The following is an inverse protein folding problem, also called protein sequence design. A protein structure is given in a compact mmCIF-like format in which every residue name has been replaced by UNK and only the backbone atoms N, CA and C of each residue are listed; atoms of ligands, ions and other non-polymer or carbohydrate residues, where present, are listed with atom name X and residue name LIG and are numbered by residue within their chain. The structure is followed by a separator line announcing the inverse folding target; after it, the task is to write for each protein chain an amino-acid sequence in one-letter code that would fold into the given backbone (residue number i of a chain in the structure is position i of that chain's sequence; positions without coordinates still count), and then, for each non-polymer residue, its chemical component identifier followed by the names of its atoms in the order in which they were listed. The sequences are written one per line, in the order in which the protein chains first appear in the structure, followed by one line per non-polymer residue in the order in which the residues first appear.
data_IF_791936633712
#
_entry.id   IF_791936633712
#
_cell.length_a   1.000
_cell.length_b   1.000
_cell.length_c   1.000
_cell.angle_alpha   90.00
_cell.angle_beta   90.00
_cell.angle_gamma   90.00
#
_symmetry.space_group_name_H-M   'P 1'
#
loop_
_entity.id
_entity.type
_entity.pdbx_description
1 polymer ?
#
# COMPACT_ATOMS: atom_id res chain seq x y z
N UNK A 1 12.31 40.51 -19.08
CA UNK A 1 12.84 40.14 -17.67
C UNK A 1 12.27 39.00 -17.17
N UNK A 2 11.08 38.03 -17.36
CA UNK A 2 10.64 37.19 -17.33
C UNK A 2 11.50 35.66 -17.54
N UNK A 3 11.94 35.59 -18.72
CA UNK A 3 12.35 34.66 -19.31
C UNK A 3 13.78 34.50 -18.55
N UNK A 4 14.83 35.40 -18.36
CA UNK A 4 15.91 35.25 -18.05
C UNK A 4 15.77 34.60 -16.17
N UNK A 5 14.68 34.94 -15.53
CA UNK A 5 14.25 34.30 -14.28
C UNK A 5 14.16 32.67 -14.17
N UNK A 6 13.08 32.25 -15.37
CA UNK A 6 13.18 30.73 -15.99
C UNK A 6 13.99 30.15 -16.23
N UNK A 7 15.07 30.61 -16.87
CA UNK A 7 16.87 30.02 -16.94
C UNK A 7 17.26 29.90 -16.17
N UNK A 8 17.46 30.97 -15.18
CA UNK A 8 18.39 30.90 -13.45
C UNK A 8 17.16 29.65 -12.70
N UNK A 9 15.75 29.52 -12.80
CA UNK A 9 15.39 28.62 -11.99
C UNK A 9 15.69 27.19 -12.46
N UNK A 10 16.10 27.01 -13.97
CA UNK A 10 16.15 25.70 -14.29
C UNK A 10 17.71 25.07 -14.24
N UNK A 11 18.46 26.01 -14.80
CA UNK A 11 20.12 26.02 -14.07
C UNK A 11 19.90 25.55 -12.65
N UNK A 12 19.08 25.93 -11.65
CA UNK A 12 19.11 25.69 -10.40
C UNK A 12 18.78 24.05 -9.80
N UNK A 13 17.63 23.78 -10.80
CA UNK A 13 17.18 22.69 -10.97
C UNK A 13 17.98 21.75 -11.55
N UNK A 14 18.51 21.91 -12.71
CA UNK A 14 19.75 21.00 -12.99
C UNK A 14 20.31 20.70 -12.03
N UNK A 15 21.53 21.80 -11.85
CA UNK A 15 22.49 21.69 -10.61
C UNK A 15 21.71 20.57 -9.34
N UNK A 16 20.64 21.29 -8.51
CA UNK A 16 20.53 20.28 -8.06
C UNK A 16 19.77 19.07 -8.11
N UNK A 17 19.88 18.61 -9.44
CA UNK A 17 19.12 17.25 -9.66
C UNK A 17 20.48 16.18 -10.22
N UNK A 18 21.76 17.02 -10.32
CA UNK A 18 22.69 16.53 -10.69
C UNK A 18 23.25 16.18 -9.61
N UNK A 19 23.31 17.18 -8.03
CA UNK A 19 23.90 16.92 -6.76
C UNK A 19 23.62 16.22 -6.20
N UNK A 20 21.82 15.79 -6.63
CA UNK A 20 20.99 14.46 -5.80
C UNK A 20 21.64 13.36 -6.37
N UNK A 21 21.40 13.14 -7.65
CA UNK A 21 22.19 11.97 -8.20
C UNK A 21 23.43 11.80 -7.90
N UNK A 22 24.85 12.69 -7.61
CA UNK A 22 26.01 12.20 -7.12
C UNK A 22 26.21 11.84 -5.72
N UNK A 23 25.41 12.39 -4.75
CA UNK A 23 25.36 11.94 -3.43
C UNK A 23 24.35 11.06 -3.37
N UNK A 24 23.39 10.28 -4.34
CA UNK A 24 22.63 9.03 -4.00
C UNK A 24 23.67 8.28 -4.69
N UNK A 25 24.49 8.33 -5.45
CA UNK A 25 25.62 7.18 -5.75
C UNK A 25 26.82 7.31 -4.65
N UNK A 26 27.03 7.97 -4.26
CA UNK A 26 28.14 8.24 -2.99
C UNK A 26 27.75 7.28 -2.36
N UNK A 27 26.32 7.58 -1.50
CA UNK A 27 26.10 6.62 -0.83
C UNK A 27 25.41 5.56 -0.98
N UNK A 28 24.62 5.06 -2.39
CA UNK A 28 25.15 3.92 -2.74
C UNK A 28 25.96 3.14 -2.61
N UNK A 29 27.41 3.73 -3.17
CA UNK A 29 28.43 2.89 -2.95
C UNK A 29 29.12 2.37 -1.51
N UNK A 30 28.98 3.37 -1.02
CA UNK A 30 28.63 3.06 0.97
C UNK A 30 27.77 2.12 1.48
N UNK A 31 26.87 2.23 1.06
CA UNK A 31 26.01 0.84 1.46
C UNK A 31 26.22 -0.91 0.76
N UNK A 32 26.86 -0.69 -0.53
CA UNK A 32 27.73 -1.81 -1.30
C UNK A 32 29.10 -1.86 -0.37
N UNK A 33 29.97 -1.12 0.53
CA UNK A 33 30.95 -1.38 1.12
C UNK A 33 30.40 -2.19 2.32
N UNK A 34 29.40 -1.76 2.99
CA UNK A 34 28.88 -2.21 4.50
C UNK A 34 27.93 -3.82 3.83
N UNK A 35 27.73 -3.79 2.87
CA UNK A 35 27.30 -5.02 2.06
C UNK A 35 28.26 -6.09 2.22
N UNK A 36 29.01 -6.14 1.17
CA UNK A 36 30.59 -6.71 1.34
C UNK A 36 31.20 -7.17 2.64
N UNK A 37 31.20 -6.05 3.69
CA UNK A 37 31.94 -6.26 4.91
C UNK A 37 31.07 -7.39 5.49
N UNK A 38 29.48 -7.35 5.46
CA UNK A 38 28.45 -8.45 5.83
C UNK A 38 28.65 -9.60 5.68
N UNK A 39 28.60 -9.81 3.91
CA UNK A 39 28.99 -10.62 3.13
C UNK A 39 30.65 -11.55 3.43
N UNK A 40 31.16 -10.66 3.93
CA UNK A 40 33.19 -11.01 4.15
C UNK A 40 32.97 -12.20 5.76
N UNK A 41 31.62 -11.54 6.19
CA UNK A 41 31.78 -12.15 7.76
C UNK A 41 30.60 -13.28 7.84
N UNK A 42 30.56 -13.68 6.64
CA UNK A 42 28.87 -14.72 6.18
C UNK A 42 27.98 -14.31 7.45
N UNK A 43 27.54 -13.09 7.18
CA UNK A 43 26.15 -12.42 7.52
C UNK A 43 26.53 -12.24 9.53
N UNK A 44 27.48 -12.60 9.87
CA UNK A 44 27.87 -12.14 11.52
C UNK A 44 27.84 -10.66 11.65
N UNK A 45 27.91 -10.02 11.06
CA UNK A 45 28.34 -8.86 11.68
C UNK A 45 26.78 -8.14 11.21
N UNK A 46 25.82 -8.14 12.46
CA UNK A 46 24.89 -7.52 12.15
C UNK A 46 24.86 -5.83 11.99
N UNK A 47 25.92 -5.15 12.28
CA UNK A 47 26.01 -3.76 12.39
C UNK A 47 25.98 -3.80 11.21
N UNK A 48 26.84 -4.33 10.82
CA UNK A 48 26.78 -3.94 8.62
C UNK A 48 25.84 -3.88 7.95
N UNK A 49 25.05 -4.73 8.47
CA UNK A 49 24.15 -5.42 7.69
C UNK A 49 22.74 -4.32 7.84
N UNK A 50 22.37 -3.86 9.23
CA UNK A 50 21.65 -2.46 9.34
C UNK A 50 22.09 -1.53 8.26
N UNK A 51 23.45 -0.88 8.69
CA UNK A 51 24.00 0.57 8.20
C UNK A 51 23.56 -0.04 6.31
N UNK A 52 24.06 -1.16 6.09
CA UNK A 52 23.89 -1.32 4.31
C UNK A 52 22.26 -0.64 4.23
N UNK A 53 21.23 -1.26 4.98
CA UNK A 53 19.80 -1.43 4.86
C UNK A 53 19.34 0.29 4.80
N UNK A 54 19.75 0.98 6.12
CA UNK A 54 19.31 2.28 6.24
C UNK A 54 19.94 3.13 5.26
N UNK A 55 21.65 2.84 4.11
CA UNK A 55 22.32 3.68 3.55
C UNK A 55 21.24 3.34 1.79
N UNK A 56 20.94 1.88 1.88
CA UNK A 56 20.20 1.33 0.61
C UNK A 56 18.31 2.47 0.78
N UNK A 57 17.99 2.50 1.74
CA UNK A 57 16.88 3.43 1.70
C UNK A 57 16.94 5.19 1.62
N UNK A 58 18.47 5.33 2.46
CA UNK A 58 19.03 6.78 1.72
C UNK A 58 19.27 6.91 0.27
N UNK A 59 19.36 6.01 -0.37
CA UNK A 59 19.77 5.88 -1.73
C UNK A 59 18.46 6.49 -2.62
N UNK A 60 17.40 5.40 -1.82
CA UNK A 60 15.91 5.60 -2.38
C UNK A 60 15.28 6.86 -2.57
N UNK A 61 15.81 7.30 -1.25
CA UNK A 61 15.12 8.50 -0.70
C UNK A 61 15.90 10.00 -2.04
N UNK A 62 16.98 10.07 -2.43
CA UNK A 62 17.77 10.43 -3.09
C UNK A 62 17.36 10.05 -4.34
N UNK A 63 17.78 9.10 -4.72
CA UNK A 63 17.33 8.49 -6.18
C UNK A 63 16.07 7.56 -6.45
N UNK A 64 14.86 8.03 -6.78
CA UNK A 64 13.91 6.78 -7.07
C UNK A 64 13.62 6.41 -7.46
N UNK A 65 14.18 6.83 -9.07
CA UNK A 65 14.33 5.85 -10.24
C UNK A 65 15.43 5.20 -10.74
N UNK A 66 16.05 4.65 -9.56
CA UNK A 66 17.80 3.82 -9.56
C UNK A 66 17.12 2.34 -9.49
N UNK A 67 16.72 1.70 -9.79
CA UNK A 67 16.25 0.44 -9.48
C UNK A 67 17.43 -0.59 -8.44
N UNK A 68 19.00 -0.05 -8.40
CA UNK A 68 19.81 -0.98 -8.27
C UNK A 68 19.61 -1.28 -6.62
N UNK A 69 19.50 0.05 -5.88
CA UNK A 69 19.07 -0.42 -4.58
C UNK A 69 17.61 -1.49 -4.08
N UNK A 70 16.70 -1.44 -4.67
CA UNK A 70 15.73 -2.13 -4.71
C UNK A 70 16.16 -3.43 -5.17
N UNK A 71 17.14 -3.83 -6.18
CA UNK A 71 17.43 -5.01 -6.06
C UNK A 71 18.36 -5.82 -4.87
N UNK A 72 19.27 -5.14 -4.59
CA UNK A 72 20.18 -4.93 -3.46
C UNK A 72 19.57 -5.12 -2.25
N UNK A 73 18.13 -4.32 -2.13
CA UNK A 73 17.07 -4.69 -0.82
C UNK A 73 16.59 -6.47 -1.13
N UNK A 74 16.49 -6.27 -2.29
CA UNK A 74 15.65 -7.82 -2.16
C UNK A 74 16.45 -8.74 -2.05
N UNK A 75 17.87 -8.58 -2.73
CA UNK A 75 18.55 -9.52 -2.68
C UNK A 75 19.11 -10.20 -0.71
N UNK A 76 19.38 -8.97 0.04
CA UNK A 76 19.48 -8.82 1.31
C UNK A 76 17.93 -9.72 1.83
N UNK A 77 17.10 -8.75 1.74
CA UNK A 77 15.84 -9.66 2.57
C UNK A 77 16.03 -11.22 2.06
N UNK A 78 16.47 -11.62 0.98
CA UNK A 78 15.97 -13.06 0.60
C UNK A 78 17.04 -13.84 1.47
N UNK A 79 18.20 -13.35 1.44
CA UNK A 79 19.45 -13.83 2.32
C UNK A 79 18.90 -14.11 3.65
N UNK A 80 18.03 -13.24 4.19
CA UNK A 80 17.61 -13.51 5.79
C UNK A 80 16.35 -14.19 5.19
N UNK A 81 16.20 -14.60 4.51
CA UNK A 81 14.47 -15.80 4.67
C UNK A 81 13.39 -15.08 4.89
N UNK A 82 13.35 -13.57 4.70
CA UNK A 82 12.46 -12.48 4.28
C UNK A 82 11.75 -12.59 2.65
N UNK A 83 11.56 -13.87 2.34
CA UNK A 83 11.01 -13.50 0.64
C UNK A 83 9.89 -12.88 0.51
N UNK A 84 9.08 -12.58 0.94
CA UNK A 84 7.69 -11.97 0.86
C UNK A 84 8.17 -10.43 0.12
N UNK A 85 8.94 -9.87 1.59
CA UNK A 85 9.38 -8.30 1.01
C UNK A 85 10.43 -8.17 -0.12
N UNK A 86 11.16 -9.35 0.07
CA UNK A 86 12.31 -9.70 -0.94
C UNK A 86 11.56 -9.51 -2.69
N UNK A 87 10.17 -10.02 -2.48
CA UNK A 87 9.42 -10.25 -4.15
C UNK A 87 9.14 -8.78 -3.79
N UNK A 88 8.47 -7.90 -3.23
CA UNK A 88 8.07 -6.06 -2.83
C UNK A 88 9.16 -5.45 -3.70
N UNK A 89 10.33 -5.39 -3.44
CA UNK A 89 11.78 -4.61 -3.82
C UNK A 89 11.91 -5.44 -5.22
N UNK A 90 11.73 -6.83 -5.17
CA UNK A 90 12.70 -7.54 -6.77
C UNK A 90 11.90 -6.85 -7.54
N UNK A 91 10.02 -6.85 -7.46
CA UNK A 91 9.44 -6.11 -8.67
C UNK A 91 9.12 -4.51 -8.55
N UNK A 92 9.48 -3.85 -7.79
CA UNK A 92 9.82 -2.48 -7.97
C UNK A 92 11.00 -2.29 -8.80
N UNK A 93 12.16 -3.21 -8.59
CA UNK A 93 13.51 -2.98 -9.72
C UNK A 93 13.09 -3.90 -11.23
N UNK A 94 12.41 -4.74 -11.02
CA UNK A 94 11.70 -4.96 -12.40
C UNK A 94 10.56 -3.66 -13.36
N UNK A 95 10.04 -3.09 -12.47
CA UNK A 95 8.95 -2.22 -12.78
C UNK A 95 10.07 -0.70 -13.34
N UNK A 96 11.11 -0.27 -12.54
CA UNK A 96 11.80 0.26 -13.11
C UNK A 96 13.11 -0.24 -14.12
N UNK A 97 13.25 -1.38 -14.53
CA UNK A 97 14.33 -2.06 -15.43
C UNK A 97 14.04 -3.30 -16.13
N UNK A 98 12.96 -3.67 -16.46
CA UNK A 98 12.51 -4.84 -17.17
C UNK A 98 13.21 -6.13 -17.44
N UNK A 99 14.19 -5.49 -18.26
CA UNK A 99 15.37 -6.35 -19.05
C UNK A 99 16.49 -6.83 -18.13
N UNK A 100 16.63 -5.77 -16.78
CA UNK A 100 17.59 -6.58 -16.11
C UNK A 100 17.91 -7.87 -15.75
N UNK A 101 18.73 -8.51 -15.96
CA UNK A 101 18.79 -9.95 -15.72
C UNK A 101 19.38 -10.29 -14.35
N UNK A 102 19.62 -9.45 -13.25
CA UNK A 102 20.08 -9.87 -11.99
C UNK A 102 18.36 -9.84 -11.29
N UNK A 103 17.72 -8.88 -11.40
CA UNK A 103 16.22 -8.79 -11.11
C UNK A 103 15.25 -10.26 -11.28
N UNK A 104 15.96 -10.60 -13.12
CA UNK A 104 14.79 -11.82 -13.25
C UNK A 104 15.50 -13.03 -12.71
N UNK A 105 16.34 -12.94 -12.27
CA UNK A 105 17.31 -13.87 -10.82
C UNK A 105 16.43 -14.12 -10.15
N UNK A 106 16.62 -12.80 -9.30
CA UNK A 106 16.27 -13.01 -7.77
C UNK A 106 14.80 -13.39 -8.05
N UNK A 107 13.94 -12.72 -8.69
CA UNK A 107 12.37 -13.14 -8.75
C UNK A 107 12.31 -14.42 -9.35
N UNK A 108 13.03 -15.07 -10.10
CA UNK A 108 12.88 -16.85 -9.82
C UNK A 108 13.63 -17.22 -8.73
N UNK A 109 14.18 -16.92 -8.09
CA UNK A 109 14.72 -17.81 -6.76
C UNK A 109 13.53 -17.41 -5.50
N UNK A 110 12.67 -16.21 -5.85
CA UNK A 110 11.29 -15.62 -5.17
C UNK A 110 10.49 -16.61 -5.34
N UNK A 111 10.06 -16.41 -6.90
CA UNK A 111 8.48 -17.27 -7.06
C UNK A 111 9.11 -18.51 -6.83
N UNK A 112 8.19 -19.43 -5.90
CA UNK A 112 8.14 -21.03 -5.88
C UNK A 112 7.55 -21.36 -6.85
N UNK A 113 9.25 -21.73 -7.85
CA UNK A 113 8.69 -22.36 -8.74
C UNK A 113 7.65 -23.49 -8.83
N UNK A 114 6.57 -22.78 -9.91
CA UNK A 114 5.28 -23.48 -9.95
C UNK A 114 5.40 -24.85 -9.98
N UNK A 115 5.67 -25.79 -9.69
CA UNK A 115 4.63 -26.72 -9.20
C UNK A 115 3.86 -26.57 -8.09
N UNK A 116 2.85 -25.91 -8.03
CA UNK A 116 1.86 -26.54 -7.03
C UNK A 116 1.57 -28.00 -6.63
N UNK A 117 2.41 -28.77 -5.99
CA UNK A 117 1.27 -29.70 -5.49
C UNK A 117 0.28 -29.39 -5.28
N UNK A 118 -0.36 -29.03 -5.64
CA UNK A 118 -1.80 -29.07 -5.55
C UNK A 118 -1.82 -30.45 -4.78
N UNK A 119 -2.72 -29.46 -3.21
CA UNK A 119 -3.24 -30.80 -2.62
C UNK A 119 -4.09 -31.43 -3.31
N UNK A 120 -4.23 -31.71 -4.59
CA UNK A 120 -4.93 -32.66 -4.83
C UNK A 120 -4.84 -33.99 -4.45
N UNK A 121 -5.21 -33.96 -3.02
CA UNK A 121 -5.56 -35.49 -2.35
C UNK A 121 -5.95 -36.16 -3.75
N UNK A 122 -5.49 -36.39 -4.50
CA UNK A 122 -5.83 -37.58 -5.43
C UNK A 122 -6.52 -38.86 -4.54
N UNK A 123 -7.88 -38.83 -4.55
CA UNK A 123 -8.65 -40.35 -4.30
C UNK A 123 -8.39 -41.37 -4.76
N UNK A 124 -6.88 -41.69 -4.97
CA UNK A 124 -6.21 -42.83 -5.30
C UNK A 124 -6.40 -43.35 -4.48
N UNK A 125 -7.62 -44.32 -3.58
CA UNK A 125 -7.49 -45.28 -2.64
C UNK A 125 -6.48 -46.43 -2.54
N UNK A 126 -5.77 -45.17 -2.22
CA UNK A 126 -4.72 -46.15 -1.06
C UNK A 126 -4.56 -45.37 0.12
N UNK A 127 -5.07 -45.52 0.90
CA UNK A 127 -4.50 -45.80 2.46
C UNK A 127 -3.49 -46.30 3.34
N UNK A 128 -2.34 -45.44 2.81
CA UNK A 128 -0.94 -45.49 3.46
C UNK A 128 -1.03 -44.53 4.39
N UNK A 129 -1.22 -44.70 5.49
CA UNK A 129 -1.07 -44.13 6.36
C UNK A 129 -0.52 -42.86 6.57
N UNK A 130 -1.32 -41.68 6.46
CA UNK A 130 -0.85 -40.75 6.68
C UNK A 130 -0.88 -40.22 7.96
N UNK A 131 0.65 -39.63 8.50
CA UNK A 131 0.93 -39.63 9.85
C UNK A 131 0.80 -38.11 9.73
N UNK A 132 -0.15 -38.50 11.03
CA UNK A 132 -1.40 -37.07 11.37
C UNK A 132 -0.46 -36.68 12.36
N UNK A 133 0.60 -37.12 13.52
CA UNK A 133 1.20 -36.29 13.94
C UNK A 133 2.26 -35.30 13.60
N UNK A 134 2.88 -35.77 11.93
CA UNK A 134 3.77 -34.93 11.35
C UNK A 134 2.86 -33.74 10.78
N UNK A 135 1.65 -34.15 10.06
CA UNK A 135 0.68 -33.12 9.87
C UNK A 135 0.41 -31.75 10.94
N UNK A 136 0.05 -32.45 12.38
CA UNK A 136 -0.21 -31.57 13.80
C UNK A 136 0.77 -30.53 13.71
N UNK A 137 2.16 -30.75 13.59
CA UNK A 137 3.09 -30.34 14.17
C UNK A 137 3.66 -29.37 12.80
N UNK A 138 3.75 -29.38 11.63
CA UNK A 138 3.46 -28.63 10.49
C UNK A 138 2.50 -27.51 10.61
N UNK A 139 1.35 -28.21 11.09
CA UNK A 139 0.44 -27.05 10.72
C UNK A 139 0.26 -26.12 11.87
N UNK A 140 0.74 -26.43 13.08
CA UNK A 140 1.60 -25.25 14.74
C UNK A 140 2.46 -24.56 14.48
N UNK A 141 3.48 -25.10 13.42
CA UNK A 141 4.65 -24.22 13.07
C UNK A 141 4.52 -23.09 11.71
N UNK A 142 3.41 -23.99 11.04
CA UNK A 142 2.88 -22.64 10.19
C UNK A 142 2.12 -21.74 10.56
N UNK A 143 1.54 -21.83 11.40
CA UNK A 143 0.50 -20.54 12.51
C UNK A 143 1.48 -20.13 13.31
N UNK A 144 2.50 -20.41 14.11
CA UNK A 144 3.41 -19.52 14.77
C UNK A 144 4.20 -18.71 14.47
N UNK A 145 4.50 -19.16 12.53
CA UNK A 145 5.61 -18.43 11.69
C UNK A 145 4.91 -17.40 11.74
N UNK A 146 4.04 -18.13 10.92
CA UNK A 146 2.90 -16.67 10.15
C UNK A 146 2.18 -15.50 10.96
N UNK A 147 2.12 -16.13 12.40
CA UNK A 147 1.79 -15.20 13.93
C UNK A 147 2.55 -14.20 14.17
N UNK A 148 4.19 -14.80 14.77
CA UNK A 148 4.72 -14.22 14.61
C UNK A 148 5.51 -12.91 13.56
N UNK A 149 5.83 -13.38 12.13
CA UNK A 149 5.56 -12.66 11.33
C UNK A 149 4.48 -11.42 11.08
N UNK A 150 3.60 -11.55 11.10
CA UNK A 150 2.54 -10.50 11.14
C UNK A 150 2.53 -9.34 12.40
N UNK A 151 3.24 -9.97 13.33
CA UNK A 151 3.42 -9.22 14.36
C UNK A 151 4.60 -8.54 14.68
N UNK A 152 5.42 -9.02 13.98
CA UNK A 152 7.23 -8.31 13.65
C UNK A 152 7.07 -7.92 12.56
N UNK A 153 6.70 -7.89 11.47
CA UNK A 153 6.76 -7.25 10.52
C UNK A 153 5.77 -5.79 10.30
N UNK A 154 6.84 -4.77 9.77
CA UNK A 154 6.47 -3.52 9.81
C UNK A 154 4.72 -2.65 9.63
N UNK A 155 3.71 -3.98 9.41
CA UNK A 155 2.41 -3.45 9.18
C UNK A 155 1.49 -2.41 9.43
N UNK A 156 2.34 -1.86 10.53
CA UNK A 156 1.70 -1.00 11.71
C UNK A 156 1.95 0.71 10.74
N UNK A 157 2.20 0.50 9.62
CA UNK A 157 1.65 1.95 8.87
C UNK A 157 0.66 1.37 7.84
N UNK A 158 0.55 0.25 7.58
CA UNK A 158 -0.92 0.47 6.53
C UNK A 158 -2.54 0.99 7.55
N UNK A 159 -2.79 1.98 7.01
CA UNK A 159 -3.95 2.02 7.35
C UNK A 159 -5.21 2.47 6.20
N UNK A 160 -6.37 2.88 6.64
CA UNK A 160 -7.19 3.46 5.68
C UNK A 160 -6.25 4.33 5.03
N UNK A 161 -6.26 4.41 3.44
CA UNK A 161 -5.86 5.61 2.60
C UNK A 161 -6.31 6.20 1.52
N UNK A 162 -6.23 7.46 1.00
CA UNK A 162 -6.95 7.07 -0.42
C UNK A 162 -5.71 6.95 -1.61
N UNK A 163 -4.26 6.46 -0.89
CA UNK A 163 -3.34 6.62 -1.79
C UNK A 163 -3.51 4.87 -2.46
N UNK A 164 -3.49 5.06 -3.79
CA UNK A 164 -3.79 3.48 -4.49
C UNK A 164 -2.90 2.45 -4.29
N UNK A 165 -1.69 2.90 -4.00
CA UNK A 165 -0.23 2.08 -4.03
C UNK A 165 -0.29 1.36 -2.51
N UNK A 166 -1.13 2.27 -1.61
CA UNK A 166 -1.29 1.98 -0.26
C UNK A 166 -2.51 0.44 -0.16
N UNK A 167 -2.97 0.99 -1.08
CA UNK A 167 -4.42 0.02 -0.67
C UNK A 167 -4.88 -1.31 -1.66
N UNK A 168 -3.40 -0.99 -2.63
CA UNK A 168 -3.06 -2.52 -3.68
C UNK A 168 -1.99 -3.04 -2.44
N UNK A 169 -1.27 -2.65 -1.62
CA UNK A 169 -1.16 -3.70 -0.89
C UNK A 169 -1.47 -3.96 0.21
N UNK A 170 -2.64 -3.52 0.86
CA UNK A 170 -3.06 -3.67 2.17
C UNK A 170 -4.38 -4.94 1.51
N UNK A 171 -4.49 -4.85 0.45
CA UNK A 171 -5.40 -5.84 -0.63
C UNK A 171 -4.40 -7.14 -0.99
N UNK A 172 -3.63 -7.13 -1.45
CA UNK A 172 -2.18 -8.21 -1.46
C UNK A 172 -2.35 -8.85 -0.06
N UNK A 173 -2.13 -8.00 1.31
CA UNK A 173 -1.56 -8.95 2.31
C UNK A 173 -2.76 -9.31 2.90
N UNK A 174 -4.09 -8.92 2.65
CA UNK A 174 -5.46 -9.00 2.88
C UNK A 174 -5.47 -10.37 2.38
N UNK A 175 -5.63 -10.59 1.04
CA UNK A 175 -5.78 -11.96 0.25
C UNK A 175 -4.40 -13.04 0.72
N UNK A 176 -3.67 -12.71 0.80
CA UNK A 176 -2.63 -13.91 0.96
C UNK A 176 -2.98 -14.58 2.44
N UNK A 177 -3.29 -13.81 3.54
CA UNK A 177 -3.69 -14.25 4.92
C UNK A 177 -4.88 -14.97 4.89
N UNK A 178 -6.18 -14.26 4.16
CA UNK A 178 -7.41 -15.24 3.59
C UNK A 178 -6.51 -16.44 3.51
N UNK A 179 -6.40 -16.66 2.12
CA UNK A 179 -5.67 -17.87 1.46
C UNK A 179 -5.23 -18.37 2.43
N UNK A 180 -4.20 -18.24 3.36
CA UNK A 180 -3.78 -18.90 4.86
C UNK A 180 -4.70 -19.44 5.33
N UNK A 181 -5.61 -18.86 6.16
CA UNK A 181 -6.09 -19.24 6.95
C UNK A 181 -7.45 -20.26 6.48
N UNK A 182 -7.39 -20.44 5.17
CA UNK A 182 -8.76 -20.86 4.48
C UNK A 182 -8.07 -22.10 4.50
N UNK A 183 -6.26 -22.15 4.17
CA UNK A 183 -5.72 -23.68 3.91
C UNK A 183 -5.55 -24.60 5.22
N UNK A 184 -5.48 -23.75 6.03
CA UNK A 184 -5.07 -23.95 7.60
C UNK A 184 -6.45 -24.58 8.11
N UNK A 185 -7.41 -23.79 8.20
CA UNK A 185 -9.01 -24.49 8.58
C UNK A 185 -9.51 -26.01 7.57
N UNK A 186 -8.97 -25.65 6.33
CA UNK A 186 -9.00 -27.13 5.87
C UNK A 186 -8.35 -28.26 6.37
N UNK A 187 -6.84 -27.76 6.88
CA UNK A 187 -6.08 -29.01 7.55
C UNK A 187 -6.69 -29.34 8.99
N UNK A 188 -7.00 -28.31 9.84
CA UNK A 188 -7.78 -28.47 10.72
C UNK A 188 -9.10 -29.56 10.88
N UNK A 189 -9.76 -29.03 9.81
CA UNK A 189 -10.65 -30.37 9.90
C UNK A 189 -10.36 -32.16 9.15
N UNK A 190 -9.40 -31.87 8.86
CA UNK A 190 -8.46 -33.49 8.41
C UNK A 190 -7.62 -33.53 10.11
N UNK A 191 -7.59 -32.81 11.18
CA UNK A 191 -7.50 -33.24 12.00
C UNK A 191 -8.32 -33.78 13.15
N UNK A 192 -9.39 -33.12 12.89
CA UNK A 192 -10.50 -32.94 14.15
C UNK A 192 -11.23 -34.50 14.77
N UNK A 193 -10.76 -35.48 13.74
CA UNK A 193 -11.28 -36.57 13.84
C UNK A 193 -10.27 -37.67 15.11
N UNK A 194 -8.74 -36.84 15.12
CA UNK A 194 -7.80 -37.60 15.67
C UNK A 194 -6.91 -36.71 16.83
N UNK A 195 -7.40 -35.45 16.84
CA UNK A 195 -6.57 -34.41 17.96
C UNK A 195 -7.90 -33.59 18.30
N UNK A 196 -7.40 -33.21 19.95
CA UNK A 196 -7.76 -31.44 20.18
C UNK A 196 -6.80 -30.44 19.86
N UNK A 197 -7.94 -29.78 19.32
CA UNK A 197 -7.33 -29.04 17.82
C UNK A 197 -7.71 -27.32 19.09
N UNK A 198 -7.94 -27.03 20.16
CA UNK A 198 -7.98 -25.99 21.12
C UNK A 198 -6.65 -25.17 21.29
N UNK A 199 -6.17 -25.87 20.76
CA UNK A 199 -4.55 -25.03 20.96
C UNK A 199 -4.32 -24.69 19.69
N UNK A 200 -4.63 -25.10 18.39
CA UNK A 200 -4.06 -24.68 17.18
C UNK A 200 -5.38 -23.60 17.00
N UNK A 201 -6.73 -23.83 16.99
CA UNK A 201 -7.63 -22.72 16.92
C UNK A 201 -7.22 -21.48 17.61
N UNK A 202 -6.81 -21.50 18.93
CA UNK A 202 -6.27 -20.56 19.90
C UNK A 202 -4.85 -19.34 19.16
N UNK A 203 -4.23 -19.95 19.08
CA UNK A 203 -3.11 -19.53 18.06
C UNK A 203 -3.73 -19.49 16.58
N UNK A 204 -4.65 -19.07 15.81
CA UNK A 204 -5.32 -18.87 14.54
C UNK A 204 -5.98 -17.36 15.19
N UNK A 205 -6.23 -17.29 16.51
CA UNK A 205 -7.49 -16.29 16.49
C UNK A 205 -6.84 -15.07 16.20
N UNK A 206 -5.46 -14.34 16.63
CA UNK A 206 -4.77 -13.17 16.41
C UNK A 206 -4.53 -13.06 14.54
N UNK A 207 -4.49 -14.14 13.86
CA UNK A 207 -4.48 -13.90 12.55
C UNK A 207 -5.96 -13.71 12.33
N UNK A 208 -6.43 -14.29 12.64
CA UNK A 208 -8.62 -13.93 12.03
C UNK A 208 -8.94 -12.74 12.63
N UNK A 209 -8.67 -12.20 13.53
CA UNK A 209 -8.77 -10.59 14.31
C UNK A 209 -7.87 -9.60 12.98
N UNK A 210 -7.20 -9.72 13.18
CA UNK A 210 -5.96 -9.34 11.64
C UNK A 210 -6.60 -9.39 10.70
N UNK A 211 -6.72 -10.14 10.18
CA UNK A 211 -7.67 -10.29 8.72
C UNK A 211 -9.08 -9.70 8.65
N UNK A 212 -9.66 -9.67 9.70
CA UNK A 212 -10.81 -8.87 9.88
C UNK A 212 -10.52 -6.97 10.34
N UNK A 213 -9.65 -7.00 10.56
CA UNK A 213 -8.92 -5.29 10.83
C UNK A 213 -8.94 -4.74 9.75
N UNK A 214 -8.00 -6.05 8.72
CA UNK A 214 -7.35 -5.35 7.39
C UNK A 214 -8.71 -4.99 6.23
N UNK A 215 -9.68 -6.34 6.53
CA UNK A 215 -11.12 -6.35 5.72
C UNK A 215 -12.24 -5.27 5.88
N UNK A 216 -12.01 -4.49 7.08
CA UNK A 216 -12.18 -3.28 7.48
C UNK A 216 -11.73 -2.12 7.22
N UNK A 217 -10.23 -2.12 7.17
CA UNK A 217 -9.06 -1.01 6.36
C UNK A 217 -9.57 -0.92 4.86
N UNK A 218 -9.91 -1.75 4.09
CA UNK A 218 -9.72 -2.04 2.82
C UNK A 218 -11.59 -1.11 2.48
N UNK A 219 -12.06 -1.64 3.91
CA UNK A 219 -14.03 -1.10 3.08
C UNK A 219 -13.55 0.24 3.10
N UNK A 220 -13.09 0.64 4.51
CA UNK A 220 -12.98 2.42 4.73
C UNK A 220 -12.14 2.92 3.73
N UNK A 221 -10.92 2.23 3.42
CA UNK A 221 -10.18 3.05 1.72
C UNK A 221 -11.33 3.13 0.48
N UNK A 222 -12.02 2.12 0.26
CA UNK A 222 -13.23 2.26 -0.37
C UNK A 222 -13.99 3.91 -0.63
N UNK A 223 -14.09 3.67 0.32
CA UNK A 223 -15.65 4.79 1.22
C UNK A 223 -14.67 5.92 0.83
N UNK A 224 -13.64 6.46 1.37
CA UNK A 224 -12.69 7.52 1.28
C UNK A 224 -12.73 7.62 -0.21
N UNK A 225 -12.10 6.68 -1.11
CA UNK A 225 -11.64 7.06 -2.34
C UNK A 225 -13.41 7.76 -3.22
N UNK A 226 -14.56 6.70 -2.76
CA UNK A 226 -15.78 7.37 -3.81
C UNK A 226 -16.18 8.58 -2.95
N UNK A 227 -15.66 8.62 -1.87
CA UNK A 227 -16.34 10.32 -0.85
C UNK A 227 -15.32 11.43 -1.78
N UNK A 228 -13.96 10.73 -2.27
CA UNK A 228 -12.96 11.80 -2.87
C UNK A 228 -13.46 12.59 -4.37
N UNK A 229 -14.29 11.13 -4.81
CA UNK A 229 -14.68 11.05 -6.57
C UNK A 229 -16.12 11.81 -6.38
N UNK A 230 -16.63 11.93 -5.11
CA UNK A 230 -18.41 12.76 -5.13
C UNK A 230 -17.76 14.16 -4.90
N UNK A 231 -16.84 14.12 -3.77
CA UNK A 231 -16.61 15.62 -3.52
C UNK A 231 -15.79 16.31 -4.78
N UNK A 232 -14.98 16.20 -5.74
CA UNK A 232 -14.34 16.58 -7.20
C UNK A 232 -15.53 16.75 -7.83
N UNK A 233 -16.61 15.54 -8.38
CA UNK A 233 -17.85 15.55 -9.56
C UNK A 233 -18.64 16.99 -9.04
N UNK A 234 -18.60 17.54 -7.51
CA UNK A 234 -19.63 18.13 -7.48
C UNK A 234 -18.60 19.83 -7.40
N UNK A 235 -17.54 19.41 -7.59
CA UNK A 235 -17.09 20.50 -7.76
C UNK A 235 -16.89 21.21 -9.14
N UNK A 236 -16.72 20.00 -9.60
CA UNK A 236 -16.70 20.57 -11.40
C UNK A 236 -18.03 20.65 -11.54
N UNK A 237 -19.23 20.55 -10.82
CA UNK A 237 -20.46 20.79 -11.46
C UNK A 237 -20.62 22.58 -10.97
N UNK A 238 -20.45 22.65 -9.99
CA UNK A 238 -20.48 24.11 -8.88
C UNK A 238 -19.51 25.14 -9.89
N UNK A 239 -18.37 24.56 -10.38
CA UNK A 239 -17.47 25.61 -11.74
C UNK A 239 -18.41 25.76 -13.18
N UNK A 240 -18.95 24.59 -13.52
CA UNK A 240 -19.96 24.47 -14.71
C UNK A 240 -20.69 25.75 -14.18
N UNK A 241 -21.51 25.70 -13.14
CA UNK A 241 -22.59 26.29 -13.12
C UNK A 241 -22.26 28.18 -13.03
N UNK A 242 -21.00 28.19 -12.37
CA UNK A 242 -20.05 29.49 -12.01
C UNK A 242 -20.30 30.14 -13.31
N UNK A 243 -19.37 29.63 -13.84
CA UNK A 243 -19.51 29.72 -15.55
C UNK A 243 -20.54 30.49 -16.50
N UNK A 244 -21.88 29.24 -16.12
CA UNK A 244 -22.73 29.57 -17.20
C UNK A 244 -23.57 30.76 -16.42
N UNK A 245 -23.60 31.04 -14.77
CA UNK A 245 -24.23 31.91 -14.59
C UNK A 245 -23.55 33.55 -15.05
N UNK A 246 -21.88 33.15 -15.51
CA UNK A 246 -21.32 34.57 -15.86
C UNK A 246 -21.66 35.01 -16.97
N UNK A 247 -22.36 33.82 -17.95
CA UNK A 247 -22.86 33.63 -19.24
C UNK A 247 -24.44 34.38 -19.34
N UNK A 248 -24.80 35.00 -18.25
CA UNK A 248 -25.76 35.21 -18.16
C UNK A 248 -27.28 34.01 -18.43
N UNK A 249 -27.00 33.13 -17.81
CA UNK A 249 -27.77 31.82 -17.58
C UNK A 249 -27.62 30.80 -15.88
N UNK A 250 -28.26 31.54 -15.29
CA UNK A 250 -27.96 31.00 -13.98
C UNK A 250 -28.22 29.70 -13.59
N UNK A 251 -28.08 29.43 -12.69
CA UNK A 251 -28.68 28.10 -11.89
C UNK A 251 -30.22 28.47 -11.55
N UNK A 252 -30.97 27.32 -11.60
CA UNK A 252 -32.15 27.25 -11.00
C UNK A 252 -32.08 27.07 -9.73
N UNK A 253 -33.14 28.19 -8.67
CA UNK A 253 -33.20 28.01 -7.22
C UNK A 253 -32.99 26.23 -6.76
N UNK A 254 -33.77 25.26 -7.57
CA UNK A 254 -34.01 23.85 -7.13
C UNK A 254 -32.74 22.80 -7.63
N UNK A 255 -31.50 23.56 -7.96
CA UNK A 255 -30.23 23.27 -8.42
C UNK A 255 -29.46 23.25 -7.07
N UNK A 256 -29.62 24.62 -6.66
CA UNK A 256 -28.88 24.69 -5.41
C UNK A 256 -29.11 24.23 -4.25
N UNK A 257 -30.67 24.09 -4.30
CA UNK A 257 -31.08 23.29 -2.83
C UNK A 257 -30.55 21.92 -2.61
N UNK A 258 -30.44 21.40 -4.26
CA UNK A 258 -29.88 19.89 -4.36
C UNK A 258 -28.52 19.55 -3.94
N UNK A 259 -27.94 21.08 -4.08
CA UNK A 259 -26.29 20.90 -4.12
C UNK A 259 -26.15 21.36 -2.60
N UNK A 260 -27.10 21.84 -1.82
CA UNK A 260 -26.61 22.15 -0.42
C UNK A 260 -27.31 20.66 0.39
N UNK A 261 -28.10 19.95 -0.08
CA UNK A 261 -28.38 18.78 0.65
C UNK A 261 -27.34 18.06 0.07
N UNK A 262 -26.44 17.86 -1.04
CA UNK A 262 -25.49 17.22 -1.30
C UNK A 262 -24.44 17.10 -0.14
N UNK A 263 -23.80 18.69 -0.25
CA UNK A 263 -23.06 19.10 0.38
C UNK A 263 -22.96 18.80 2.41
N UNK A 264 -24.38 18.59 2.65
CA UNK A 264 -24.55 18.26 3.59
C UNK A 264 -24.59 16.63 4.24
N UNK A 265 -25.46 16.27 2.98
CA UNK A 265 -24.64 14.74 2.83
C UNK A 265 -23.23 13.95 2.65
N UNK A 266 -22.67 14.73 2.11
CA UNK A 266 -20.92 14.85 2.13
C UNK A 266 -20.30 15.04 3.38
N UNK A 267 -21.15 16.22 4.56
CA UNK A 267 -20.41 16.72 5.33
C UNK A 267 -20.57 15.67 6.86
N UNK A 268 -21.81 15.23 6.67
CA UNK A 268 -22.13 14.04 7.73
C UNK A 268 -21.07 12.62 7.32
N UNK A 269 -20.86 12.34 6.01
CA UNK A 269 -19.86 11.60 5.49
C UNK A 269 -18.75 11.66 5.95
N UNK A 270 -18.29 12.77 6.12
CA UNK A 270 -17.03 13.11 6.74
C UNK A 270 -16.78 12.86 8.22
N UNK A 271 -17.92 13.66 9.17
CA UNK A 271 -18.02 13.59 10.46
C UNK A 271 -17.70 12.07 11.17
N UNK A 272 -18.63 10.97 10.29
CA UNK A 272 -18.81 9.41 10.50
C UNK A 272 -17.18 9.13 10.83
N UNK A 273 -16.28 9.22 9.38
CA UNK A 273 -14.97 8.81 9.18
C UNK A 273 -14.44 9.23 10.01
N UNK A 274 -14.27 11.00 10.68
CA UNK A 274 -13.34 10.96 11.45
C UNK A 274 -13.87 11.26 12.93
N UNK A 275 -15.45 10.29 13.38
CA UNK A 275 -15.44 9.25 14.42
C UNK A 275 -15.09 8.20 14.45
N UNK A 276 -14.95 7.85 13.18
CA UNK A 276 -14.58 6.05 13.12
C UNK A 276 -13.10 6.36 13.31
N UNK A 277 -12.04 8.06 13.95
CA UNK A 277 -10.81 7.44 14.34
C UNK A 277 -9.98 7.75 12.70
N UNK A 278 -10.71 7.67 11.64
CA UNK A 278 -9.72 7.65 10.30
C UNK A 278 -9.15 9.16 10.00
N UNK A 279 -8.15 9.35 9.57
CA UNK A 279 -7.60 10.58 8.77
C UNK A 279 -7.98 10.89 8.19
N UNK A 280 -8.90 11.83 8.02
CA UNK A 280 -9.46 12.94 6.89
C UNK A 280 -9.60 14.24 6.19
N UNK A 281 -7.85 13.86 7.16
CA UNK A 281 -7.39 15.88 6.25
C UNK A 281 -7.40 16.11 5.18
N UNK A 282 -6.74 14.73 4.18
CA UNK A 282 -7.43 15.02 2.51
C UNK A 282 -8.44 15.36 2.42
N UNK A 283 -9.54 14.64 2.64
CA UNK A 283 -10.92 14.84 2.38
C UNK A 283 -11.49 15.79 2.48
N UNK A 284 -11.13 16.51 3.47
CA UNK A 284 -11.69 17.96 4.62
C UNK A 284 -11.04 18.79 3.32
N UNK A 285 -9.75 19.03 3.19
CA UNK A 285 -9.15 19.92 2.21
C UNK A 285 -10.11 20.12 0.80
N UNK A 286 -10.29 19.07 0.68
CA UNK A 286 -11.30 18.89 -0.85
C UNK A 286 -12.40 19.46 -0.37
N UNK A 287 -13.34 18.89 0.43
CA UNK A 287 -14.47 19.64 1.07
C UNK A 287 -14.49 21.02 1.19
N UNK A 288 -13.77 21.83 2.08
CA UNK A 288 -13.38 23.00 2.26
C UNK A 288 -13.32 24.07 0.96
N UNK A 289 -12.26 23.30 -0.21
CA UNK A 289 -12.69 23.78 -1.44
C UNK A 289 -14.03 23.36 -2.20
N UNK A 290 -15.00 23.14 -1.78
CA UNK A 290 -16.34 22.35 -2.90
C UNK A 290 -17.12 24.01 -1.68
N UNK A 291 -16.55 24.27 -1.03
CA UNK A 291 -17.53 25.20 -0.08
C UNK A 291 -17.17 26.69 -0.65
N UNK A 292 -15.79 27.19 -0.79
CA UNK A 292 -15.52 27.88 -1.49
C UNK A 292 -15.96 28.21 -2.61
N UNK A 293 -15.71 27.05 -3.12
CA UNK A 293 -16.81 27.71 -4.67
C UNK A 293 -18.56 27.42 -5.02
N UNK A 294 -18.80 26.78 -3.70
CA UNK A 294 -20.25 27.25 -3.42
C UNK A 294 -20.61 28.56 -3.67
N UNK A 295 -19.87 29.36 -2.65
CA UNK A 295 -20.06 30.75 -1.71
C UNK A 295 -19.86 31.42 -3.49
N UNK A 296 -18.76 30.91 -3.83
CA UNK A 296 -18.76 32.01 -5.08
C UNK A 296 -19.61 31.93 -6.23
N UNK A 297 -20.73 30.78 -6.12
CA UNK A 297 -21.02 30.40 -6.54
C UNK A 297 -22.74 31.25 -6.46
N UNK A 298 -23.22 31.56 -5.31
CA UNK A 298 -23.90 31.89 -4.46
C UNK A 298 -23.67 33.62 -4.59
N UNK A 299 -22.24 34.40 -4.59
CA UNK A 299 -21.89 35.33 -5.20
C UNK A 299 -22.57 35.68 -6.34
N UNK A 300 -21.67 34.74 -7.46
CA UNK A 300 -22.20 35.60 -8.53
C UNK A 300 -23.45 35.42 -8.92
N UNK A 301 -25.03 34.46 -8.20
CA UNK A 301 -26.11 34.71 -8.27
C UNK A 301 -26.84 35.93 -8.07
N UNK A 302 -26.14 36.10 -6.87
CA UNK A 302 -26.45 37.58 -6.01
C UNK A 302 -26.00 38.93 -6.75
N UNK A 303 -24.79 38.96 -7.53
CA UNK A 303 -24.89 39.67 -8.36
C UNK A 303 -25.76 40.34 -10.03
N UNK A 304 -26.04 39.05 -10.38
CA UNK A 304 -26.65 38.80 -11.53
C UNK A 304 -28.17 38.83 -11.13
N UNK A 305 -28.58 38.83 -9.98
CA UNK A 305 -30.28 38.99 -9.63
C UNK A 305 -30.22 40.87 -9.47
N UNK A 306 -29.53 41.35 -8.95
CA UNK A 306 -29.37 42.53 -8.86
C UNK A 306 -29.08 43.70 -10.07
N UNK A 307 -28.85 42.63 -10.92
CA UNK A 307 -28.32 43.66 -12.50
C UNK A 307 -29.38 43.64 -13.22
N UNK A 308 -30.46 42.32 -12.78
CA UNK A 308 -31.90 42.03 -13.60
C UNK A 308 -32.99 42.82 -13.41
#
# INVERSE_FOLDING_TARGET
MQLKQFEVLQAQANQAQTSRHKQGQDVYQQALVCFQQAVNSEFQDKAALKQSVQLLHQTLHLNRDDHRPHLVLGYLLYLMDHNTEAAVYAHQAQALQPQDQQTRQLLALLTPTAQPQVFAVQASSRHKDLDFDALYDQVESQIQEKSQHILSVHYHHLKPSLDPEINRQLEHIHRALAQFIQRTEAALNTLEAEFDLSELENGMRPLQMRLKQWQNWLRLSEQMLALEEQIQAEIQTVRQWTEQTRKGRPASEKELDALFDRCDRLADRLDALEAEGIEINTLLALYQRLVKKTDALQDALDETALAA
#
